data_IF_137713032423
#
_entry.id   IF_137713032423
#
_cell.length_a   1.000
_cell.length_b   1.000
_cell.length_c   1.000
_cell.angle_alpha   90.00
_cell.angle_beta   90.00
_cell.angle_gamma   90.00
#
_symmetry.space_group_name_H-M   'P 1'
#
loop_
_entity.id
_entity.type
_entity.pdbx_description
1 polymer ?
#
# COMPACT_ATOMS: atom_id res chain seq x y z
N UNK A 1 -21.37 -11.34 -1.89
CA UNK A 1 -20.69 -12.38 -1.08
C UNK A 1 -19.29 -12.34 -1.23
N UNK A 2 -18.44 -12.95 -0.43
CA UNK A 2 -16.79 -12.33 -0.57
C UNK A 2 -16.15 -14.10 -1.09
N UNK A 3 -17.34 -14.63 -1.09
CA UNK A 3 -17.41 -16.41 -1.56
C UNK A 3 -17.07 -16.47 -3.18
N UNK A 4 -16.79 -15.48 -4.13
CA UNK A 4 -17.06 -15.78 -5.30
C UNK A 4 -16.12 -14.18 -5.88
N UNK A 5 -15.23 -13.71 -5.67
CA UNK A 5 -14.10 -12.86 -5.54
C UNK A 5 -12.97 -13.70 -5.98
N UNK A 6 -12.45 -14.05 -7.13
CA UNK A 6 -11.09 -14.84 -7.85
C UNK A 6 -9.91 -13.33 -7.67
N UNK A 7 -9.14 -13.29 -6.53
CA UNK A 7 -8.41 -12.43 -6.64
C UNK A 7 -7.58 -12.80 -7.80
N UNK A 8 -7.19 -12.43 -9.03
CA UNK A 8 -5.94 -12.40 -9.57
C UNK A 8 -4.31 -11.86 -8.84
N UNK A 9 -3.56 -12.25 -9.07
CA UNK A 9 -2.17 -11.96 -8.92
C UNK A 9 -1.08 -12.18 -9.29
N UNK A 10 -0.08 -11.15 -9.56
CA UNK A 10 1.44 -11.92 -10.05
C UNK A 10 2.43 -12.23 -8.75
N UNK A 11 3.47 -12.61 -8.76
CA UNK A 11 4.04 -12.85 -7.44
C UNK A 11 5.63 -13.02 -8.50
N UNK A 12 6.37 -12.31 -8.30
CA UNK A 12 7.94 -12.33 -8.26
C UNK A 12 8.85 -12.63 -6.78
N UNK A 13 10.09 -13.43 -7.44
CA UNK A 13 10.92 -13.68 -6.69
C UNK A 13 12.33 -12.98 -6.68
N UNK A 14 12.85 -12.40 -5.92
CA UNK A 14 14.13 -11.71 -5.69
C UNK A 14 15.06 -12.34 -4.55
N UNK A 15 16.70 -12.77 -4.87
CA UNK A 15 17.22 -13.09 -4.05
C UNK A 15 17.08 -14.45 -3.68
N UNK A 16 17.87 -14.36 -2.55
CA UNK A 16 17.78 -15.90 -2.00
C UNK A 16 17.06 -15.94 -0.59
N UNK A 17 16.08 -16.86 -0.24
CA UNK A 17 15.44 -17.29 1.28
C UNK A 17 16.43 -16.48 2.15
N UNK A 18 15.87 -15.92 3.39
CA UNK A 18 16.88 -15.33 4.24
C UNK A 18 16.64 -16.65 5.26
N UNK A 19 17.29 -17.15 6.04
CA UNK A 19 17.03 -18.15 7.45
C UNK A 19 15.99 -17.90 7.94
N UNK A 20 15.43 -16.20 8.30
CA UNK A 20 14.50 -15.66 9.00
C UNK A 20 13.11 -15.98 8.32
N UNK A 21 13.25 -16.70 6.97
CA UNK A 21 11.66 -16.29 5.96
C UNK A 21 11.94 -15.16 5.39
N UNK A 22 10.77 -15.53 3.86
CA UNK A 22 10.71 -14.12 2.94
C UNK A 22 10.30 -12.65 3.92
N UNK A 23 10.55 -12.01 3.17
CA UNK A 23 9.96 -10.46 3.51
C UNK A 23 8.72 -10.66 2.44
N UNK A 24 7.45 -10.08 2.32
CA UNK A 24 6.69 -10.02 1.34
C UNK A 24 6.00 -8.72 1.06
N UNK A 25 6.57 -8.24 -0.04
CA UNK A 25 6.06 -6.82 -0.51
C UNK A 25 4.60 -6.84 -1.59
N UNK A 26 3.63 -6.28 -0.95
CA UNK A 26 1.79 -6.32 -1.71
C UNK A 26 2.28 -4.86 -1.99
N UNK A 27 1.86 -4.80 -3.02
CA UNK A 27 2.17 -3.44 -4.27
C UNK A 27 0.44 -3.24 -5.03
N UNK A 28 0.15 -2.08 -4.58
CA UNK A 28 -1.31 -2.22 -5.25
C UNK A 28 -0.78 -0.76 -6.73
N UNK A 29 -1.92 -1.61 -7.31
CA UNK A 29 -1.89 -0.52 -8.69
C UNK A 29 -2.28 0.06 -8.65
N UNK A 30 -2.26 1.71 -9.67
CA UNK A 30 -3.16 2.68 -9.56
C UNK A 30 -4.65 2.12 -10.55
N UNK A 31 -5.06 3.29 -11.11
CA UNK A 31 -6.43 3.12 -11.92
C UNK A 31 -7.50 3.98 -10.96
N UNK A 32 -8.62 2.72 -10.77
CA UNK A 32 -10.04 3.18 -10.16
C UNK A 32 -11.47 3.21 -10.75
N UNK A 33 -11.85 4.42 -10.87
CA UNK A 33 -13.45 4.56 -11.69
C UNK A 33 -13.13 4.62 -13.31
N UNK A 34 -12.57 3.76 -13.75
CA UNK A 34 -12.11 3.57 -15.46
C UNK A 34 -12.50 2.20 -16.14
N UNK A 35 -12.35 2.26 -17.78
CA UNK A 35 -12.96 1.23 -17.80
C UNK A 35 -12.06 -0.24 -17.27
N UNK A 36 -12.52 -1.40 -17.70
CA UNK A 36 -11.47 -2.30 -16.99
C UNK A 36 -10.03 -2.35 -17.74
N UNK A 37 -10.20 -2.40 -18.92
CA UNK A 37 -8.58 -2.79 -19.94
C UNK A 37 -7.81 -0.89 -19.64
N UNK A 38 -8.14 -0.33 -18.87
CA UNK A 38 -7.30 0.85 -18.42
C UNK A 38 -6.61 0.01 -17.00
N UNK A 39 -7.65 -0.31 -16.03
CA UNK A 39 -7.14 -0.54 -14.80
C UNK A 39 -6.33 -2.17 -14.97
N UNK A 40 -6.41 -2.83 -15.96
CA UNK A 40 -5.79 -4.18 -16.37
C UNK A 40 -4.05 -3.99 -16.74
N UNK A 41 -4.18 -2.41 -18.03
CA UNK A 41 -3.05 -2.15 -18.26
C UNK A 41 -1.77 -1.67 -17.00
N UNK A 42 -2.79 -0.95 -16.21
CA UNK A 42 -1.77 -0.23 -14.80
C UNK A 42 -1.42 -1.32 -13.57
N UNK A 43 -2.51 -2.70 -13.69
CA UNK A 43 -1.89 -3.59 -12.95
C UNK A 43 -0.80 -4.19 -14.14
N UNK A 44 -0.82 -4.83 -15.45
CA UNK A 44 0.35 -4.63 -16.03
C UNK A 44 1.63 -4.27 -16.02
N UNK A 45 1.23 -3.20 -15.89
CA UNK A 45 2.63 -1.80 -15.57
C UNK A 45 3.12 -2.30 -14.16
N UNK A 46 2.38 -2.46 -13.08
CA UNK A 46 2.72 -2.47 -11.99
C UNK A 46 3.77 -3.63 -11.61
N UNK A 47 3.34 -5.08 -12.28
CA UNK A 47 4.06 -5.84 -12.08
C UNK A 47 5.27 -5.81 -12.46
N UNK A 48 6.28 -5.00 -13.15
CA UNK A 48 7.40 -4.67 -13.01
C UNK A 48 7.95 -3.50 -12.76
N UNK A 49 7.12 -2.49 -11.89
CA UNK A 49 7.11 -1.18 -11.50
C UNK A 49 8.74 -1.30 -10.28
N UNK A 50 8.70 -2.46 -9.34
CA UNK A 50 9.39 -2.57 -8.21
C UNK A 50 10.74 -3.77 -8.66
N UNK A 51 11.88 -3.52 -8.09
CA UNK A 51 13.08 -4.42 -8.01
C UNK A 51 13.60 -4.10 -6.20
N UNK A 52 13.11 -5.73 -5.75
CA UNK A 52 13.57 -5.45 -5.11
C UNK A 52 14.85 -6.14 -4.98
N UNK A 53 16.20 -6.03 -3.91
CA UNK A 53 16.99 -6.83 -3.97
C UNK A 53 16.88 -8.21 -3.38
N UNK A 54 16.20 -8.75 -2.06
CA UNK A 54 15.54 -9.72 -1.57
C UNK A 54 14.18 -9.49 -1.21
N UNK A 55 13.59 -10.75 -1.20
CA UNK A 55 11.84 -10.88 -1.20
C UNK A 55 10.98 -11.31 -2.34
N UNK A 56 9.53 -11.36 -2.25
CA UNK A 56 8.66 -11.59 -2.55
C UNK A 56 7.82 -10.35 -3.29
N UNK A 57 8.03 -10.01 -4.37
CA UNK A 57 6.93 -8.55 -4.71
C UNK A 57 5.93 -9.65 -5.16
N UNK A 58 4.64 -9.45 -4.33
CA UNK A 58 2.91 -9.89 -4.87
C UNK A 58 2.16 -8.16 -5.34
N UNK A 59 1.50 -8.35 -6.46
CA UNK A 59 1.02 -7.63 -7.30
C UNK A 59 -0.37 -8.05 -7.35
N UNK A 60 -1.59 -7.77 -6.75
CA UNK A 60 -2.58 -8.11 -7.04
C UNK A 60 -3.33 -7.20 -8.02
N UNK A 61 -4.45 -7.88 -8.42
CA UNK A 61 -5.26 -6.87 -9.26
C UNK A 61 -6.83 -6.90 -8.62
N UNK A 62 -6.72 -5.50 -8.20
CA UNK A 62 -8.28 -5.46 -7.49
C UNK A 62 -9.53 -5.89 -8.07
N UNK A 63 -10.39 -6.58 -7.38
CA UNK A 63 -11.25 -7.41 -7.71
C UNK A 63 -12.68 -6.85 -8.50
N UNK A 64 -12.21 -5.43 -8.08
CA UNK A 64 -13.38 -4.47 -8.96
C UNK A 64 -12.88 -3.15 -9.83
N UNK A 65 -13.36 -2.85 -10.30
CA UNK A 65 -13.13 -1.58 -11.21
C UNK A 65 -13.68 0.32 -10.75
N UNK A 66 -13.45 0.11 -9.74
CA UNK A 66 -14.80 1.21 -8.69
C UNK A 66 -13.08 2.38 -8.47
N UNK A 67 -13.54 3.61 -8.15
CA UNK A 67 -12.95 4.44 -7.76
C UNK A 67 -12.65 4.16 -6.63
N UNK A 68 -13.04 3.31 -5.33
CA UNK A 68 -12.57 3.03 -3.88
C UNK A 68 -12.18 1.39 -4.09
N UNK A 69 -11.77 1.15 -5.45
CA UNK A 69 -11.15 -0.26 -5.44
C UNK A 69 -10.26 -1.02 -4.62
N UNK A 70 -9.72 -0.38 -3.59
CA UNK A 70 -8.40 -0.61 -2.95
C UNK A 70 -8.97 -0.87 -1.49
N UNK A 71 -10.20 0.18 -1.17
CA UNK A 71 -10.52 0.38 0.32
C UNK A 71 -11.97 0.43 0.65
N UNK A 72 -12.34 -0.37 -0.10
CA UNK A 72 -13.79 -1.59 -0.01
C UNK A 72 -13.77 -2.15 1.30
N UNK A 73 -14.84 -2.73 2.11
CA UNK A 73 -14.76 -3.54 3.31
C UNK A 73 -14.07 -5.15 2.86
N UNK A 74 -14.48 -5.39 1.61
CA UNK A 74 -14.38 -6.78 1.40
C UNK A 74 -12.55 -6.59 0.99
N UNK A 75 -11.82 -5.91 1.10
CA UNK A 75 -10.46 -5.79 0.20
C UNK A 75 -9.93 -6.11 1.83
N UNK A 76 -10.21 -5.63 2.86
CA UNK A 76 -9.13 -6.17 4.45
C UNK A 76 -9.53 -7.49 4.34
N UNK A 77 -10.43 -8.42 4.04
CA UNK A 77 -11.22 -9.59 4.59
C UNK A 77 -10.00 -10.55 3.48
N UNK A 78 -10.08 -9.96 1.95
CA UNK A 78 -9.36 -10.33 0.91
C UNK A 78 -7.75 -10.75 1.33
N UNK A 79 -7.33 -9.39 1.65
CA UNK A 79 -5.78 -9.21 1.96
C UNK A 79 -5.27 -10.10 3.21
N UNK A 80 -5.83 -10.14 4.02
CA UNK A 80 -5.87 -10.68 5.30
C UNK A 80 -5.77 -12.42 4.80
N UNK A 81 -6.39 -12.84 4.20
CA UNK A 81 -6.78 -14.27 3.75
C UNK A 81 -4.84 -14.66 2.99
N UNK A 82 -4.98 -13.33 2.01
CA UNK A 82 -4.20 -13.53 0.82
C UNK A 82 -2.64 -13.31 1.81
N UNK A 83 -2.51 -12.73 2.78
CA UNK A 83 -1.27 -12.66 3.65
C UNK A 83 -1.30 -14.03 4.24
N UNK A 84 -2.04 -14.88 5.20
CA UNK A 84 -1.93 -15.97 5.79
C UNK A 84 -1.62 -17.06 4.39
N UNK A 85 -2.28 -17.19 3.53
CA UNK A 85 -1.82 -17.89 2.46
C UNK A 85 -0.50 -17.86 1.82
N UNK A 86 0.41 -16.60 1.69
CA UNK A 86 1.36 -16.44 1.60
C UNK A 86 2.26 -16.77 2.47
N UNK A 87 2.24 -16.55 3.78
CA UNK A 87 2.71 -16.97 5.21
C UNK A 87 2.69 -18.40 4.95
N UNK A 88 1.67 -19.17 4.63
CA UNK A 88 1.75 -20.84 4.86
C UNK A 88 2.31 -21.64 4.09
N UNK A 89 2.11 -20.63 2.44
CA UNK A 89 3.31 -21.25 1.66
C UNK A 89 4.54 -21.41 0.93
N UNK A 90 4.87 -20.00 1.06
CA UNK A 90 6.11 -19.69 0.69
C UNK A 90 6.95 -19.13 1.73
N UNK A 91 6.57 -19.48 3.19
CA UNK A 91 7.28 -19.39 4.53
C UNK A 91 7.50 -17.86 4.69
N UNK A 92 6.60 -16.97 4.18
CA UNK A 92 6.70 -15.65 4.41
C UNK A 92 7.51 -15.48 6.27
N UNK A 93 7.91 -14.86 6.61
CA UNK A 93 7.95 -14.17 7.97
C UNK A 93 6.57 -12.84 8.42
N UNK A 94 6.40 -13.18 9.31
CA UNK A 94 4.56 -12.76 9.35
C UNK A 94 5.25 -10.82 9.99
N UNK A 95 6.25 -11.08 10.40
CA UNK A 95 6.63 -9.60 11.28
C UNK A 95 7.27 -8.51 9.52
N UNK A 96 7.38 -9.29 8.53
CA UNK A 96 8.15 -8.84 7.57
C UNK A 96 6.91 -8.67 5.81
N UNK A 97 6.27 -7.96 6.68
CA UNK A 97 5.05 -7.84 5.46
C UNK A 97 4.82 -6.67 4.92
N UNK A 98 5.31 -6.08 4.20
CA UNK A 98 4.75 -4.56 3.45
C UNK A 98 3.73 -4.38 2.60
N UNK A 99 3.36 -3.08 2.62
CA UNK A 99 2.43 -2.65 1.88
C UNK A 99 2.89 -1.35 1.22
N UNK A 100 2.62 -1.54 -0.26
CA UNK A 100 3.22 -0.34 -1.54
C UNK A 100 1.53 -0.07 -1.83
N UNK A 101 1.66 1.23 -2.56
CA UNK A 101 0.73 1.25 -3.45
C UNK A 101 0.89 2.83 -4.37
N UNK A 102 0.39 3.27 -5.65
CA UNK A 102 0.59 3.80 -6.29
C UNK A 102 -0.70 4.33 -6.99
N UNK A 103 -0.87 5.46 -6.81
CA UNK A 103 -2.03 6.42 -7.48
C UNK A 103 -3.37 5.83 -6.73
N UNK A 104 -4.53 5.28 -7.35
CA UNK A 104 -5.73 4.59 -6.99
C UNK A 104 -4.66 3.63 -5.86
N UNK A 105 -3.96 3.58 -6.01
CA UNK A 105 -3.11 1.88 -5.02
C UNK A 105 -2.67 2.88 -3.26
N UNK A 106 -2.27 4.07 -3.99
CA UNK A 106 -1.76 5.01 -3.13
C UNK A 106 -2.65 4.88 -2.22
N UNK A 107 -3.77 5.64 -2.59
CA UNK A 107 -5.47 5.98 -1.63
C UNK A 107 -5.48 4.35 -0.95
N UNK A 108 -5.14 3.52 -1.61
CA UNK A 108 -5.47 1.90 -0.76
C UNK A 108 -4.29 1.80 0.30
N UNK A 109 -3.24 2.58 0.28
CA UNK A 109 -2.50 2.22 1.56
C UNK A 109 -2.70 2.96 2.61
N UNK A 110 -2.84 4.31 2.02
CA UNK A 110 -3.80 5.49 3.03
C UNK A 110 -4.43 4.66 4.23
N UNK A 111 -5.76 3.64 3.21
CA UNK A 111 -6.91 3.47 3.99
C UNK A 111 -6.39 1.85 4.51
N UNK A 112 -5.79 1.02 3.90
CA UNK A 112 -5.75 -0.57 4.15
C UNK A 112 -4.37 -0.21 6.11
N UNK A 113 -3.59 0.53 5.58
CA UNK A 113 -2.19 0.86 6.50
C UNK A 113 -2.86 1.29 8.04
N UNK A 114 -3.94 2.00 8.14
CA UNK A 114 -4.10 2.07 9.53
C UNK A 114 -5.05 1.21 10.03
N UNK A 115 -5.93 0.52 9.13
CA UNK A 115 -7.51 -0.52 9.20
C UNK A 115 -6.15 -1.55 9.89
N UNK A 116 -5.54 -1.82 9.36
CA UNK A 116 -4.62 -3.42 8.85
C UNK A 116 -3.80 -3.36 9.63
N UNK A 117 -2.79 -2.21 10.55
CA UNK A 117 -1.94 -1.98 11.08
C UNK A 117 -1.01 -3.41 11.58
N UNK A 118 -1.97 -4.18 12.24
CA UNK A 118 -1.25 -5.57 13.06
C UNK A 118 -0.65 -6.43 12.22
N UNK A 119 -0.91 -5.84 10.32
CA UNK A 119 -0.84 -7.02 9.30
C UNK A 119 0.69 -6.55 8.79
N UNK A 120 1.30 -5.29 8.89
CA UNK A 120 2.25 -4.78 8.14
C UNK A 120 2.93 -4.26 8.96
N UNK A 121 4.37 -4.07 9.04
CA UNK A 121 5.76 -3.84 9.17
C UNK A 121 5.88 -2.47 8.95
N UNK A 122 5.25 -2.13 7.98
CA UNK A 122 5.60 -0.44 7.43
C UNK A 122 5.03 -0.52 5.93
N UNK A 123 4.32 0.26 5.63
CA UNK A 123 3.73 1.11 4.30
C UNK A 123 4.21 2.49 3.63
N UNK A 124 3.89 2.26 2.46
CA UNK A 124 4.25 3.27 1.40
C UNK A 124 3.49 3.73 0.52
N UNK A 125 2.85 5.31 0.66
CA UNK A 125 2.30 5.53 -0.30
C UNK A 125 2.89 6.38 -1.37
N UNK A 126 2.82 6.21 -2.95
CA UNK A 126 3.06 6.80 -3.98
C UNK A 126 2.14 7.75 -4.64
N UNK A 127 1.23 9.18 -4.79
CA UNK A 127 0.36 9.61 -5.43
C UNK A 127 -0.85 9.65 -4.84
N UNK A 128 -1.07 9.51 -4.11
CA UNK A 128 -2.52 8.81 -3.22
C UNK A 128 -2.80 9.32 -2.60
N UNK A 129 -4.26 9.79 -2.24
CA UNK A 129 -4.79 10.67 -1.31
C UNK A 129 -5.52 9.52 -0.29
N UNK A 130 -5.35 10.34 1.01
CA UNK A 130 -6.21 9.27 2.47
C UNK A 130 -8.13 9.40 2.23
N UNK A 131 -8.48 9.98 1.26
CA UNK A 131 -9.80 10.38 1.22
C UNK A 131 -10.69 10.36 3.24
N UNK A 132 -10.81 9.58 3.71
CA UNK A 132 -11.23 9.79 4.69
C UNK A 132 -10.86 8.88 6.09
N UNK A 133 -9.16 8.88 5.60
CA UNK A 133 -8.45 8.16 6.03
C UNK A 133 -7.86 8.45 7.48
N UNK A 134 -8.01 8.07 9.41
CA UNK A 134 -7.25 8.84 10.05
C UNK A 134 -5.69 8.16 9.94
N UNK A 135 -4.43 9.06 10.25
CA UNK A 135 -3.29 8.24 10.65
C UNK A 135 -3.14 7.83 12.17
N UNK A 136 -4.38 7.68 12.96
CA UNK A 136 -4.38 7.46 14.22
C UNK A 136 -3.90 5.90 14.47
N UNK A 137 -3.91 5.37 13.80
CA UNK A 137 -4.10 3.85 13.95
C UNK A 137 -2.23 3.11 12.81
N UNK A 138 -1.45 4.32 12.64
CA UNK A 138 0.07 4.16 11.93
C UNK A 138 0.88 3.94 13.12
N UNK A 139 0.06 4.38 14.41
CA UNK A 139 1.03 4.38 15.74
C UNK A 139 1.90 3.48 15.64
N UNK A 140 2.21 2.02 15.40
CA UNK A 140 2.76 0.75 15.73
C UNK A 140 3.35 0.33 14.24
N UNK A 141 3.58 0.92 13.43
CA UNK A 141 4.19 0.79 11.94
C UNK A 141 4.71 1.91 11.17
N UNK A 142 5.86 1.93 10.32
CA UNK A 142 6.40 2.82 9.95
C UNK A 142 5.29 3.04 8.23
N UNK A 143 5.63 4.40 8.20
CA UNK A 143 4.73 4.89 7.03
C UNK A 143 5.41 5.86 6.11
N UNK A 144 5.41 5.54 4.92
CA UNK A 144 6.14 6.64 3.84
C UNK A 144 5.39 7.49 3.42
N UNK A 145 5.16 8.41 2.90
CA UNK A 145 4.83 9.30 1.90
C UNK A 145 5.49 9.77 1.08
N UNK A 146 4.81 9.04 -0.54
CA UNK A 146 5.94 9.82 -1.68
C UNK A 146 5.16 11.00 -2.61
N UNK A 147 5.43 11.94 -2.72
CA UNK A 147 4.25 12.94 -3.28
C UNK A 147 5.13 14.22 -4.03
N UNK A 148 4.10 14.23 -5.39
CA UNK A 148 4.83 15.11 -6.30
C UNK A 148 4.36 16.70 -5.66
N UNK A 149 5.43 17.60 -5.84
CA UNK A 149 4.86 19.06 -5.33
C UNK A 149 3.71 19.59 -6.57
N UNK A 150 3.53 18.71 -7.33
CA UNK A 150 3.15 19.43 -8.91
C UNK A 150 1.33 19.04 -8.79
N UNK A 151 1.71 17.85 -8.13
CA UNK A 151 0.20 16.64 -7.97
C UNK A 151 -0.77 17.77 -7.48
N UNK A 152 -1.35 18.10 -8.09
CA UNK A 152 -2.71 18.55 -7.76
C UNK A 152 -3.91 18.39 -8.05
N UNK A 153 -3.85 16.64 -8.47
CA UNK A 153 -4.79 16.29 -8.74
C UNK A 153 -5.68 16.24 -7.40
N UNK A 154 -6.63 16.45 -7.28
CA UNK A 154 -7.47 15.73 -5.65
C UNK A 154 -6.86 17.33 -4.51
N UNK A 155 -5.98 17.73 -5.09
CA UNK A 155 -5.10 18.66 -3.73
C UNK A 155 -4.04 17.30 -3.07
N UNK A 156 -3.90 16.62 -4.13
CA UNK A 156 -2.63 15.05 -3.35
C UNK A 156 -1.67 15.98 -2.69
N UNK A 157 -1.28 17.08 -3.09
CA UNK A 157 0.35 17.73 -2.84
C UNK A 157 -0.35 18.44 -1.22
N UNK A 158 -1.26 19.30 -1.69
CA UNK A 158 -1.64 19.97 -0.55
C UNK A 158 -2.12 18.90 1.31
N UNK A 159 -2.71 18.46 0.79
CA UNK A 159 -3.20 16.64 1.64
C UNK A 159 -2.12 16.17 2.18
N UNK A 160 -0.95 15.86 1.16
CA UNK A 160 0.36 14.97 1.60
C UNK A 160 0.90 15.94 2.82
N UNK A 161 1.27 17.57 2.51
CA UNK A 161 1.19 18.02 3.82
C UNK A 161 0.74 18.46 5.08
N UNK A 162 -0.55 17.97 4.84
CA UNK A 162 -1.55 17.78 6.14
C UNK A 162 -1.20 16.40 6.94
N UNK A 163 -0.89 15.61 6.16
CA UNK A 163 -0.68 14.58 6.88
C UNK A 163 0.50 14.45 7.79
N UNK A 164 1.67 15.23 6.79
CA UNK A 164 2.68 15.07 7.40
C UNK A 164 3.00 15.96 8.97
N UNK A 165 2.36 17.23 9.01
CA UNK A 165 2.04 17.89 9.95
C UNK A 165 1.07 17.48 11.04
N UNK A 166 0.39 16.70 10.68
CA UNK A 166 -0.20 15.57 11.72
C UNK A 166 0.48 14.31 12.15
N UNK A 167 0.92 13.59 11.07
CA UNK A 167 2.21 12.88 11.84
C UNK A 167 3.34 13.22 13.07
N UNK A 168 3.89 14.49 12.72
CA UNK A 168 5.16 15.07 13.41
C UNK A 168 3.99 15.25 14.83
N UNK A 169 2.92 15.90 14.66
CA UNK A 169 2.22 16.70 16.03
C UNK A 169 2.14 15.41 16.51
N UNK A 170 2.12 13.71 15.92
CA UNK A 170 1.28 13.05 16.75
C UNK A 170 2.61 11.87 17.47
N UNK A 171 3.64 11.93 16.56
CA UNK A 171 5.14 11.82 16.81
C UNK A 171 5.57 12.35 17.90
N UNK A 172 5.39 14.01 17.89
CA UNK A 172 5.51 14.93 19.14
C UNK A 172 4.90 14.76 20.59
N UNK A 173 3.62 13.82 20.54
CA UNK A 173 2.96 13.27 21.46
C UNK A 173 3.25 12.02 22.35
N UNK A 174 3.88 11.10 21.12
CA UNK A 174 3.80 9.65 21.59
C UNK A 174 5.41 9.67 20.73
N UNK A 175 6.69 9.94 21.14
CA UNK A 175 8.04 9.67 20.61
C UNK A 175 7.99 8.21 20.10
N UNK A 176 7.83 7.15 20.84
CA UNK A 176 7.95 5.78 20.37
C UNK A 176 6.99 5.09 19.42
N UNK A 177 5.91 6.15 19.22
CA UNK A 177 4.95 5.73 18.31
C UNK A 177 5.31 6.54 16.70
N UNK A 178 4.34 6.66 15.66
CA UNK A 178 4.34 6.90 14.14
C UNK A 178 5.46 7.54 13.59
N UNK A 179 5.98 6.61 13.47
CA UNK A 179 7.60 6.59 12.69
C UNK A 179 7.19 6.60 11.32
N UNK A 180 7.54 8.06 10.67
CA UNK A 180 6.96 8.48 9.15
C UNK A 180 8.05 9.49 8.71
N UNK A 181 7.98 8.87 7.06
CA UNK A 181 8.86 9.76 6.19
C UNK A 181 7.59 10.46 5.29
N UNK A 182 8.24 11.58 5.37
CA UNK A 182 7.22 12.53 4.03
C UNK A 182 8.18 12.85 2.81
N UNK A 183 8.56 13.01 1.81
CA UNK A 183 8.68 12.92 0.67
C UNK A 183 8.12 13.71 0.00
N UNK A 184 8.86 15.32 -0.53
CA UNK A 184 7.97 16.19 -1.43
C UNK A 184 8.84 16.23 -2.80
N UNK A 185 8.80 15.49 -3.95
CA UNK A 185 9.78 15.77 -4.58
C UNK A 185 9.42 17.23 -5.73
N UNK A 186 10.33 18.00 -5.82
CA UNK A 186 10.35 18.99 -6.56
C UNK A 186 10.13 19.07 -7.76
N UNK A 187 8.94 19.62 -8.39
CA UNK A 187 8.53 19.54 -9.80
C UNK A 187 8.05 18.55 -10.54
N UNK A 188 7.72 17.89 -9.56
CA UNK A 188 6.77 16.59 -9.94
C UNK A 188 5.52 16.73 -9.82
N UNK A 189 4.72 16.06 -10.46
CA UNK A 189 3.20 15.78 -10.73
C UNK A 189 2.68 14.59 -11.32
#
# INVERSE_FOLDING_TARGET
SIENLNLKYHIRFFGEMPSTGWSLFISLHGGGGVDPSINERQWNRHKGLYQLKQGILLTPRSPTDTWNMWHQEHIDKILNRLIQNMIAKYKINPNKVFLLGYSAGGDGVYQLAPRMADRFAAASMSAGHPNDASPLGLRNIGFAIHMGENDSAYNRNTVAEEWKSELERLKNIDPSGYNHMVKIYENRG
#
